data_IF_393008376828
#
_entry.id   IF_393008376828
#
_cell.length_a   1.000
_cell.length_b   1.000
_cell.length_c   1.000
_cell.angle_alpha   90.00
_cell.angle_beta   90.00
_cell.angle_gamma   90.00
#
_symmetry.space_group_name_H-M   'P 1'
#
loop_
_entity.id
_entity.type
_entity.pdbx_description
1 polymer ?
#
# COMPACT_ATOMS: atom_id res chain seq x y z
N UNK A 1 -2.70 -14.72 17.78
CA UNK A 1 -2.64 -13.93 16.40
C UNK A 1 -3.63 -14.33 15.06
N UNK A 2 -5.11 -14.53 15.59
CA UNK A 2 -6.29 -14.55 14.59
C UNK A 2 -6.86 -13.05 14.70
N UNK A 3 -6.85 -12.60 15.90
CA UNK A 3 -7.65 -11.15 16.44
C UNK A 3 -7.00 -9.99 15.50
N UNK A 4 -5.84 -9.93 14.65
CA UNK A 4 -5.16 -8.90 13.82
C UNK A 4 -5.51 -9.10 12.74
N UNK A 5 -5.40 -10.45 12.27
CA UNK A 5 -5.94 -11.09 10.85
C UNK A 5 -7.48 -10.46 10.52
N UNK A 6 -8.10 -10.47 11.51
CA UNK A 6 -9.38 -9.69 11.42
C UNK A 6 -9.83 -8.46 10.96
N UNK A 7 -8.45 -7.50 11.50
CA UNK A 7 -8.53 -6.35 11.30
C UNK A 7 -7.69 -5.49 10.67
N UNK A 8 -7.20 -6.34 9.19
CA UNK A 8 -6.65 -5.79 8.48
C UNK A 8 -7.25 -5.05 7.31
N UNK A 9 -8.88 -5.48 7.34
CA UNK A 9 -9.55 -4.35 6.63
C UNK A 9 -9.40 -3.22 6.95
N UNK A 10 -9.04 -2.43 7.70
CA UNK A 10 -9.11 -1.02 8.15
C UNK A 10 -7.43 -0.70 7.90
N UNK A 11 -7.54 0.37 7.08
CA UNK A 11 -6.53 1.06 6.55
C UNK A 11 -5.63 1.23 7.29
N UNK A 12 -5.77 2.09 8.33
CA UNK A 12 -4.22 2.01 9.37
C UNK A 12 -3.82 1.36 9.86
N UNK A 13 -4.31 0.21 10.07
CA UNK A 13 -3.63 -1.01 10.66
C UNK A 13 -3.04 -1.70 9.70
N UNK A 14 -3.35 -2.07 8.37
CA UNK A 14 -2.97 -2.29 6.99
C UNK A 14 -1.71 -1.90 6.74
N UNK A 15 -1.33 -0.52 6.97
CA UNK A 15 -0.34 0.72 6.86
C UNK A 15 0.82 0.51 8.17
N UNK A 16 0.11 0.54 9.48
CA UNK A 16 0.94 -0.03 10.25
C UNK A 16 1.83 -1.15 10.08
N UNK A 17 1.14 -2.44 9.61
CA UNK A 17 1.49 -4.08 9.84
C UNK A 17 3.01 -3.57 8.68
N UNK A 18 2.28 -2.83 7.26
CA UNK A 18 3.44 -2.73 5.63
C UNK A 18 4.49 -1.92 6.39
N UNK A 19 4.53 -0.85 7.10
CA UNK A 19 5.68 0.31 7.62
C UNK A 19 6.90 -1.19 8.51
N UNK A 20 5.61 -1.73 9.34
CA UNK A 20 6.26 -2.69 10.14
C UNK A 20 7.45 -3.62 9.38
N UNK A 21 6.37 -4.38 8.68
CA UNK A 21 7.33 -5.27 7.45
C UNK A 21 8.43 -4.78 6.23
N UNK A 22 8.19 -3.69 6.29
CA UNK A 22 8.96 -2.87 5.44
C UNK A 22 10.59 -2.44 6.04
N UNK A 23 10.08 -1.72 7.79
CA UNK A 23 11.48 -1.59 8.81
C UNK A 23 12.00 -3.15 9.22
N UNK A 24 11.37 -4.10 8.75
CA UNK A 24 11.94 -5.54 9.53
C UNK A 24 13.10 -6.10 9.05
N UNK A 25 12.25 -6.16 7.41
CA UNK A 25 13.14 -6.32 5.60
C UNK A 25 14.67 -5.38 5.79
N UNK A 26 14.63 -3.86 5.67
CA UNK A 26 15.50 -2.85 5.90
C UNK A 26 16.52 -3.15 7.01
N UNK A 27 16.13 -3.59 8.34
CA UNK A 27 16.67 -3.76 9.34
C UNK A 27 17.48 -5.17 8.98
N UNK A 28 17.00 -5.98 8.76
CA UNK A 28 17.69 -7.41 8.56
C UNK A 28 18.89 -7.29 7.28
N UNK A 29 18.77 -6.55 6.42
CA UNK A 29 19.74 -6.28 5.07
C UNK A 29 20.98 -5.43 5.71
N UNK A 30 20.21 -4.52 6.84
CA UNK A 30 21.49 -3.50 7.23
C UNK A 30 22.33 -4.14 8.02
N UNK A 31 21.23 -5.36 8.84
CA UNK A 31 22.35 -6.18 9.47
C UNK A 31 23.32 -7.00 9.27
N UNK A 32 22.81 -7.53 7.58
CA UNK A 32 23.59 -8.33 7.03
C UNK A 32 24.74 -8.06 6.36
N UNK A 33 24.83 -6.33 6.08
CA UNK A 33 25.58 -5.57 5.53
C UNK A 33 26.60 -4.77 5.93
N UNK A 34 26.48 -4.80 7.74
CA UNK A 34 27.13 -4.77 8.62
C UNK A 34 28.02 -5.68 9.30
N UNK A 35 27.50 -7.02 9.18
CA UNK A 35 27.88 -8.09 10.01
C UNK A 35 28.87 -8.55 8.71
N UNK A 36 28.82 -8.12 7.31
CA UNK A 36 29.89 -8.58 6.62
C UNK A 36 29.56 -9.60 5.42
N UNK A 37 28.74 -10.41 5.85
CA UNK A 37 27.88 -11.73 5.44
C UNK A 37 27.81 -11.43 3.79
N UNK A 38 26.65 -10.40 3.98
CA UNK A 38 26.41 -9.68 2.15
C UNK A 38 26.64 -8.28 2.18
N UNK A 39 27.11 -7.66 1.25
CA UNK A 39 27.16 -6.36 0.60
C UNK A 39 25.68 -5.42 0.21
N UNK A 40 24.71 -4.96 0.85
CA UNK A 40 23.65 -4.55 -0.05
C UNK A 40 23.90 -3.24 -0.60
N UNK A 41 23.49 -3.06 -1.77
CA UNK A 41 23.74 -1.91 -1.96
C UNK A 41 22.43 -0.66 -1.12
N UNK A 42 22.92 0.62 -1.75
CA UNK A 42 22.15 1.35 -0.49
C UNK A 42 20.96 1.64 -1.44
N UNK A 43 21.14 1.46 -2.75
CA UNK A 43 19.55 1.41 -3.20
C UNK A 43 18.56 0.28 -2.90
N UNK A 44 18.78 -0.59 -1.75
CA UNK A 44 18.14 -1.72 -1.16
C UNK A 44 16.87 -0.75 -0.78
N UNK A 45 17.23 -0.04 0.41
CA UNK A 45 16.21 0.56 1.23
C UNK A 45 15.22 1.47 0.85
N UNK A 46 15.37 1.78 -0.54
CA UNK A 46 14.75 2.26 -1.25
C UNK A 46 13.43 1.19 -2.08
N UNK A 47 14.28 0.22 -2.37
CA UNK A 47 13.35 -0.91 -3.26
C UNK A 47 12.38 -1.55 -2.56
N UNK A 48 12.67 -1.79 -1.01
CA UNK A 48 12.15 -2.45 -0.30
C UNK A 48 10.70 -1.09 0.16
N UNK A 49 11.00 0.09 0.46
CA UNK A 49 9.95 1.17 0.49
C UNK A 49 9.15 1.15 -0.33
N UNK A 50 9.36 1.31 -1.62
CA UNK A 50 8.78 1.26 -2.76
C UNK A 50 7.76 0.04 -3.08
N UNK A 51 8.57 -1.12 -3.04
CA UNK A 51 7.80 -2.44 -2.72
C UNK A 51 6.32 -2.52 -1.90
N UNK A 52 7.40 -2.26 -0.48
CA UNK A 52 6.18 -2.21 0.33
C UNK A 52 4.74 -1.19 0.04
N UNK A 53 5.56 -0.08 -0.02
CA UNK A 53 3.88 1.00 -0.45
C UNK A 53 3.22 0.77 -1.74
N UNK A 54 3.79 -0.33 -2.74
CA UNK A 54 2.72 -0.62 -3.98
C UNK A 54 2.31 -1.80 -3.53
N UNK A 55 2.44 -2.53 -2.51
CA UNK A 55 1.75 -3.95 -1.86
C UNK A 55 0.57 -3.64 -1.04
N UNK A 56 1.16 -2.26 -0.05
CA UNK A 56 -0.44 -1.57 0.59
C UNK A 56 -1.56 -1.02 -0.51
N UNK A 57 -0.89 -0.04 -1.65
CA UNK A 57 -1.39 -0.17 -2.55
C UNK A 57 -2.69 -0.92 -3.55
N UNK A 58 -2.17 -2.18 -3.48
CA UNK A 58 -2.61 -2.92 -4.33
C UNK A 58 -3.71 -3.62 -3.14
N UNK A 59 -3.05 -4.33 -1.77
CA UNK A 59 -3.84 -4.96 -1.17
C UNK A 59 -4.83 -3.83 -0.86
N UNK A 60 -5.01 -2.86 -0.43
CA UNK A 60 -6.20 -1.87 0.15
C UNK A 60 -7.01 -1.16 -0.88
N UNK A 61 -7.16 -1.26 -1.98
CA UNK A 61 -7.48 -1.28 -3.15
C UNK A 61 -8.63 -2.21 -3.24
N UNK A 62 -8.34 -3.70 -2.96
CA UNK A 62 -9.08 -5.03 -3.15
C UNK A 62 -9.58 -4.99 -1.65
N UNK A 63 -9.31 -4.69 -0.73
CA UNK A 63 -9.99 -4.45 1.01
C UNK A 63 -10.91 -3.60 0.42
N UNK A 64 -11.41 -2.12 -0.09
CA UNK A 64 -11.69 -1.82 -0.50
C UNK A 64 -13.63 -1.93 -0.97
N UNK A 65 -13.35 -3.48 -1.51
CA UNK A 65 -14.38 -4.20 -1.85
C UNK A 65 -15.31 -4.42 -0.87
N UNK A 66 -14.99 -4.84 0.65
CA UNK A 66 -15.39 -5.23 1.65
C UNK A 66 -16.07 -4.19 2.47
N UNK A 67 -15.71 -2.70 2.28
CA UNK A 67 -16.06 -1.54 2.63
C UNK A 67 -17.80 -1.40 3.22
N UNK A 68 -18.04 -1.28 3.96
CA UNK A 68 -19.32 -0.47 3.86
C UNK A 68 -19.79 0.76 3.37
N UNK A 69 -18.61 1.76 3.69
CA UNK A 69 -19.08 3.21 3.50
C UNK A 69 -17.56 3.68 2.47
N UNK A 70 -17.82 3.77 0.99
CA UNK A 70 -16.70 3.94 -0.11
C UNK A 70 -15.76 5.62 0.63
N UNK A 71 -16.73 6.65 1.07
CA UNK A 71 -16.15 7.75 1.63
C UNK A 71 -15.52 7.56 2.58
N UNK A 72 -15.95 7.03 3.51
CA UNK A 72 -15.19 6.85 4.71
C UNK A 72 -13.39 6.22 4.45
N UNK A 73 -13.64 5.44 3.86
CA UNK A 73 -12.95 4.26 3.69
C UNK A 73 -12.18 4.74 2.80
N UNK A 74 -12.12 5.65 1.62
CA UNK A 74 -11.29 6.27 0.76
C UNK A 74 -10.66 7.46 1.16
N UNK A 75 -11.42 8.21 1.98
CA UNK A 75 -10.36 9.03 3.00
C UNK A 75 -9.69 8.46 3.84
N UNK A 76 -9.90 7.37 4.87
CA UNK A 76 -8.84 6.84 5.40
C UNK A 76 -7.75 6.07 5.01
N UNK A 77 -7.94 5.68 3.88
CA UNK A 77 -6.81 4.93 2.99
C UNK A 77 -5.94 5.63 2.48
N UNK A 78 -6.45 7.01 2.34
CA UNK A 78 -5.27 8.14 1.54
C UNK A 78 -4.73 8.20 2.40
N UNK A 79 -5.31 9.00 3.77
CA UNK A 79 -4.22 9.66 4.51
C UNK A 79 -3.20 8.05 4.99
N UNK A 80 -3.99 7.02 5.25
CA UNK A 80 -3.13 5.76 5.31
C UNK A 80 -1.75 5.69 4.95
N UNK A 81 -1.88 5.80 3.20
CA UNK A 81 -0.90 5.44 2.50
C UNK A 81 0.10 6.77 2.57
N UNK A 82 -0.30 8.05 2.57
CA UNK A 82 0.54 9.14 2.76
C UNK A 82 1.18 9.07 3.72
N UNK A 83 0.74 8.92 5.20
CA UNK A 83 1.62 8.13 6.37
C UNK A 83 2.54 6.97 6.06
N UNK A 84 2.08 6.18 5.46
CA UNK A 84 3.10 4.80 4.92
C UNK A 84 4.58 5.28 3.84
N UNK A 85 3.81 5.60 3.41
CA UNK A 85 4.91 6.66 1.75
C UNK A 85 5.89 7.17 2.33
N UNK A 86 5.30 8.29 3.08
CA UNK A 86 6.53 9.13 3.97
C UNK A 86 7.28 8.42 5.13
N UNK A 87 6.69 7.43 6.22
CA UNK A 87 7.31 6.78 6.88
C UNK A 87 8.38 6.31 6.29
N UNK A 88 8.09 5.01 5.01
CA UNK A 88 8.72 4.33 4.23
C UNK A 88 10.59 4.98 3.86
N UNK A 89 9.39 6.01 3.31
CA UNK A 89 10.31 7.41 2.02
C UNK A 89 11.71 7.77 3.72
N UNK A 90 11.14 7.70 4.94
CA UNK A 90 12.26 8.20 5.38
C UNK A 90 12.55 7.45 6.60
N UNK A 91 12.33 6.47 6.75
CA UNK A 91 12.80 4.71 6.49
C UNK A 91 14.35 4.65 5.74
N UNK A 92 14.03 4.71 4.39
CA UNK A 92 14.79 4.45 3.36
C UNK A 92 15.97 5.34 3.56
N UNK A 93 15.91 6.85 3.56
CA UNK A 93 16.54 7.98 4.33
C UNK A 93 17.38 6.98 5.21
N UNK A 94 16.82 6.67 6.23
CA UNK A 94 17.98 6.59 7.19
C UNK A 94 18.70 5.40 7.25
N UNK A 95 18.33 4.35 6.01
CA UNK A 95 19.03 3.27 6.51
C UNK A 95 19.81 3.11 5.25
N UNK A 96 19.80 3.81 4.00
CA UNK A 96 20.75 4.29 3.40
C UNK A 96 21.58 5.21 2.97
N UNK A 97 21.04 6.54 4.12
CA UNK A 97 22.41 7.48 3.83
C UNK A 97 21.97 8.69 3.00
N UNK A 98 21.23 8.33 1.20
CA UNK A 98 21.10 8.66 0.56
C UNK A 98 19.58 9.48 0.04
N UNK A 99 19.45 10.93 0.04
CA UNK A 99 18.22 11.54 -0.08
C UNK A 99 17.17 11.32 -1.33
N UNK A 100 16.03 10.93 -1.28
CA UNK A 100 15.19 10.92 -1.94
C UNK A 100 16.02 11.16 -3.48
N UNK A 101 16.36 12.22 -3.58
CA UNK A 101 16.77 13.25 -4.74
C UNK A 101 17.88 12.77 -5.50
N UNK A 102 18.84 11.82 -4.72
CA UNK A 102 20.28 11.44 -5.48
C UNK A 102 19.84 9.56 -5.65
N UNK A 103 18.76 8.98 -4.87
CA UNK A 103 17.73 7.35 -5.28
C UNK A 103 17.73 7.39 -6.82
N UNK A 104 18.39 8.31 -7.66
CA UNK A 104 17.43 8.08 -9.03
C UNK A 104 16.27 7.39 -9.35
N UNK A 105 16.45 6.27 -10.24
CA UNK A 105 15.34 5.65 -10.56
C UNK A 105 13.82 5.90 -9.90
N UNK A 106 14.16 5.13 -8.44
CA UNK A 106 13.76 5.26 -7.10
C UNK A 106 12.23 6.66 -6.61
N UNK A 107 13.26 7.97 -7.25
CA UNK A 107 12.16 9.30 -7.08
C UNK A 107 10.98 8.92 -8.26
N UNK A 108 10.80 8.06 -9.42
CA UNK A 108 10.16 8.58 -10.12
C UNK A 108 9.28 7.07 -9.65
N UNK A 109 9.66 5.86 -9.22
CA UNK A 109 8.70 4.32 -8.90
C UNK A 109 8.13 5.55 -7.50
N UNK A 110 8.75 6.26 -6.50
CA UNK A 110 7.60 6.77 -5.62
C UNK A 110 6.12 7.05 -6.08
N UNK A 111 6.75 8.45 -7.33
CA UNK A 111 5.53 9.14 -7.86
C UNK A 111 4.36 8.58 -8.37
N UNK A 112 5.14 7.47 -9.45
CA UNK A 112 4.41 6.44 -9.82
C UNK A 112 3.24 5.23 -9.37
N UNK A 113 3.79 4.77 -8.05
CA UNK A 113 3.26 3.87 -6.99
C UNK A 113 2.28 4.83 -5.99
N UNK A 114 2.43 6.04 -6.32
CA UNK A 114 1.50 7.04 -5.37
C UNK A 114 0.21 7.29 -6.06
N UNK A 115 0.66 7.40 -8.00
CA UNK A 115 -0.50 8.09 -8.67
C UNK A 115 -1.37 6.63 -8.68
N UNK A 116 -0.44 5.66 -9.17
CA UNK A 116 -0.69 4.04 -9.35
C UNK A 116 -1.56 4.08 -7.64
N UNK A 117 -1.65 3.72 -6.94
CA UNK A 117 -2.64 3.95 -5.58
C UNK A 117 -3.73 4.82 -5.87
N UNK A 118 -3.45 5.96 -6.17
CA UNK A 118 -4.73 6.37 -6.45
C UNK A 118 -5.72 5.77 -7.53
N UNK A 119 -5.54 5.26 -8.59
CA UNK A 119 -5.87 4.81 -9.87
C UNK A 119 -6.46 3.55 -9.36
N UNK A 120 -5.76 2.67 -8.56
CA UNK A 120 -6.35 1.10 -8.62
C UNK A 120 -7.25 1.20 -7.44
N UNK A 121 -7.14 2.21 -6.23
CA UNK A 121 -8.68 2.91 -5.32
C UNK A 121 -9.40 3.39 -6.45
N UNK A 122 -9.46 3.95 -7.74
CA UNK A 122 -10.53 4.38 -8.05
C UNK A 122 -11.00 3.67 -9.08
N UNK A 123 -10.55 2.71 -9.62
CA UNK A 123 -10.76 1.32 -10.41
C UNK A 123 -11.33 0.29 -9.79
N UNK A 124 -11.18 0.08 -8.57
CA UNK A 124 -11.95 -1.00 -7.89
C UNK A 124 -13.12 -0.49 -7.21
N UNK A 125 -13.32 0.94 -7.07
CA UNK A 125 -14.67 1.67 -6.34
C UNK A 125 -15.14 1.95 -7.55
N UNK A 126 -14.92 1.94 -8.66
CA UNK A 126 -15.73 2.27 -9.76
C UNK A 126 -16.46 0.80 -10.54
N UNK A 127 -15.48 -0.59 -10.04
CA UNK A 127 -16.28 -1.85 -9.98
C UNK A 127 -17.56 -2.08 -8.96
N UNK A 128 -17.22 -1.36 -8.30
CA UNK A 128 -18.28 -1.58 -6.68
C UNK A 128 -19.58 -1.17 -7.46
N UNK A 129 -19.61 0.26 -7.84
CA UNK A 129 -20.72 0.96 -8.77
C UNK A 129 -21.13 0.05 -9.73
N UNK A 130 -20.11 -0.28 -10.83
CA UNK A 130 -21.08 -1.18 -11.59
C UNK A 130 -21.58 -2.27 -11.31
N UNK A 131 -21.37 -3.74 -10.27
CA UNK A 131 -21.90 -4.67 -9.90
C UNK A 131 -23.68 -4.13 -8.90
N UNK A 132 -23.28 -2.92 -8.26
CA UNK A 132 -24.58 -2.17 -7.51
C UNK A 132 -25.64 -1.92 -8.41
N UNK A 133 -24.80 -1.44 -9.63
CA UNK A 133 -25.94 -0.90 -10.97
C UNK A 133 -26.56 -2.32 -11.23
N UNK A 134 -26.25 -3.18 -11.60
CA UNK A 134 -26.29 -4.30 -12.47
C UNK A 134 -27.42 -5.33 -11.31
N UNK A 135 -26.90 -5.31 -10.15
CA UNK A 135 -27.87 -5.66 -9.02
C UNK A 135 -29.23 -5.35 -8.73
N UNK A 136 -29.61 -3.63 -9.30
CA UNK A 136 -30.69 -3.18 -9.29
C UNK A 136 -31.36 -3.30 -10.46
N UNK A 137 -30.50 -3.56 -11.45
CA UNK A 137 -31.43 -3.74 -13.26
C UNK A 137 -32.28 -5.15 -13.06
N UNK A 138 -31.17 -6.10 -12.55
CA UNK A 138 -32.05 -7.29 -12.44
C UNK A 138 -33.26 -7.66 -11.45
N UNK A 139 -32.98 -6.61 -10.37
CA UNK A 139 -34.57 -6.53 -9.43
C UNK A 139 -35.46 -5.35 -10.38
N UNK A 140 -35.24 -4.75 -11.14
CA UNK A 140 -36.10 -4.00 -11.57
C UNK A 140 -36.85 -4.67 -12.68
N UNK A 141 -36.21 -6.06 -13.37
CA UNK A 141 -36.87 -6.48 -14.35
C UNK A 141 -37.05 -8.27 -13.78
N UNK A 142 -38.11 -8.28 -12.89
CA UNK A 142 -38.74 -9.74 -12.58
C UNK A 142 -38.50 -10.48 -13.79
N UNK A 143 -37.91 -11.84 -13.05
CA UNK A 143 -38.36 -13.03 -14.17
C UNK A 143 -39.44 -13.27 -14.63
N UNK A 144 -39.99 -12.64 -16.01
CA UNK A 144 -41.26 -13.43 -16.31
C UNK A 144 -41.13 -14.62 -16.60
N UNK A 145 -42.34 -15.02 -15.90
CA UNK A 145 -42.11 -16.79 -16.28
C UNK A 145 -42.36 -16.89 -17.59
#
# INVERSE_FOLDING_TARGET
MIKILDKLDRPPIQAAATLAAALLIMAVGWVFTTSGIISFDRLFAWSIGSALTLFFAMMNSLLSLRAVSFVKYWGTSMYSYLALAFGTGMAAWGFSGIPLREAGSYRWIYIVVSVGFVVFLSMVNFMKIIVRFAEKEEWNQPRKP
#
